data_IF_244453940731
#
_entry.id   IF_244453940731
#
_cell.length_a   1.000
_cell.length_b   1.000
_cell.length_c   1.000
_cell.angle_alpha   90.00
_cell.angle_beta   90.00
_cell.angle_gamma   90.00
#
_symmetry.space_group_name_H-M   'P 1'
#
loop_
_entity.id
_entity.type
_entity.pdbx_description
1 polymer ?
#
# COMPACT_ATOMS: atom_id res chain seq x y z
N UNK A 1 9.56 16.45 8.69
CA UNK A 1 10.88 15.63 8.17
C UNK A 1 10.88 15.40 6.88
N UNK A 2 11.96 14.88 6.12
CA UNK A 2 12.02 14.76 5.09
C UNK A 2 11.12 13.25 4.30
N UNK A 3 10.55 12.34 5.48
CA UNK A 3 9.93 11.04 4.88
C UNK A 3 8.24 11.75 4.93
N UNK A 4 7.81 12.79 5.71
CA UNK A 4 6.55 13.19 6.02
C UNK A 4 5.76 13.54 4.36
N UNK A 5 7.03 13.42 3.84
CA UNK A 5 6.16 13.95 2.24
C UNK A 5 5.56 12.47 1.34
N UNK A 6 6.12 11.42 1.98
CA UNK A 6 5.75 9.80 1.36
C UNK A 6 4.53 9.24 1.67
N UNK A 7 3.80 8.55 1.00
CA UNK A 7 2.36 8.53 1.39
C UNK A 7 2.52 7.20 2.28
N UNK A 8 3.59 6.40 1.60
CA UNK A 8 3.91 5.25 2.87
C UNK A 8 4.50 5.44 4.26
N UNK A 9 4.42 6.64 4.71
CA UNK A 9 5.55 7.10 5.65
C UNK A 9 4.25 7.12 6.74
N UNK A 10 4.09 6.01 7.88
CA UNK A 10 2.98 6.46 8.54
C UNK A 10 3.15 7.27 9.96
N UNK A 11 4.87 7.89 10.36
CA UNK A 11 5.27 8.61 11.10
C UNK A 11 5.16 7.36 12.38
N UNK A 12 4.80 8.08 13.44
CA UNK A 12 5.22 7.04 14.94
C UNK A 12 3.91 6.14 14.88
N UNK A 13 3.95 4.52 14.96
CA UNK A 13 3.01 3.94 14.42
C UNK A 13 3.36 2.07 15.59
N UNK A 14 2.83 1.70 16.62
CA UNK A 14 2.79 0.86 16.94
C UNK A 14 2.59 -0.39 15.89
N UNK A 15 3.10 -1.66 16.01
CA UNK A 15 2.89 -2.95 15.41
C UNK A 15 1.52 -3.73 15.18
N UNK A 16 0.78 -3.81 16.31
CA UNK A 16 -0.64 -3.58 16.20
C UNK A 16 -1.18 -2.84 15.58
N UNK A 17 -1.66 -1.14 15.95
CA UNK A 17 -1.62 0.04 14.99
C UNK A 17 -1.87 -0.82 13.59
N UNK A 18 -0.26 -1.06 13.18
CA UNK A 18 -0.09 -1.16 11.52
C UNK A 18 -0.77 -2.49 11.07
N UNK A 19 -0.79 -3.63 12.10
CA UNK A 19 -1.75 -4.66 11.65
C UNK A 19 -3.41 -4.72 11.85
N UNK A 20 -3.86 -3.36 12.52
CA UNK A 20 -5.09 -3.39 12.47
C UNK A 20 -5.09 -2.63 10.86
N UNK A 21 -4.83 -1.41 10.76
CA UNK A 21 -4.91 -0.49 9.52
C UNK A 21 -4.90 -1.39 8.02
N UNK A 22 -3.87 -2.94 7.92
CA UNK A 22 -3.44 -3.37 6.86
C UNK A 22 -4.17 -4.46 6.70
N UNK A 23 -4.96 -4.95 7.50
CA UNK A 23 -5.54 -6.17 8.17
C UNK A 23 -6.83 -6.91 6.87
N UNK A 24 -7.68 -5.41 6.72
CA UNK A 24 -8.40 -5.69 6.09
C UNK A 24 -7.96 -5.37 4.04
N UNK A 25 -6.62 -4.54 4.39
CA UNK A 25 -6.46 -3.43 2.96
C UNK A 25 -5.97 -5.19 1.66
N UNK A 26 -5.68 -4.43 0.50
CA UNK A 26 -5.36 -5.35 -0.72
C UNK A 26 -4.02 -6.22 -0.39
N UNK A 27 -3.47 -7.01 -0.94
CA UNK A 27 -2.16 -7.32 -0.82
C UNK A 27 -1.28 -6.99 -1.21
N UNK A 28 -0.21 -6.73 -0.87
CA UNK A 28 0.93 -5.56 -0.91
C UNK A 28 0.45 -3.98 -0.75
N UNK A 29 -0.42 -3.84 -0.12
CA UNK A 29 -0.17 -2.61 0.69
C UNK A 29 0.41 -2.63 1.80
N UNK A 30 1.45 -1.43 1.90
CA UNK A 30 2.74 -1.54 2.94
C UNK A 30 2.49 -0.17 3.59
N UNK A 31 3.01 0.04 4.79
CA UNK A 31 3.71 1.61 5.30
C UNK A 31 4.78 1.20 6.11
N UNK A 32 5.85 2.30 6.38
CA UNK A 32 7.02 2.46 7.18
C UNK A 32 6.24 3.48 8.12
N UNK A 33 6.93 2.61 9.66
CA UNK A 33 6.44 3.01 11.22
C UNK A 33 7.50 3.13 11.32
N UNK A 34 7.80 4.56 12.35
CA UNK A 34 8.65 4.67 13.32
C UNK A 34 8.34 4.15 14.51
N UNK A 35 9.52 3.71 15.63
CA UNK A 35 9.32 3.12 16.91
C UNK A 35 10.35 4.28 17.67
N UNK A 36 10.00 5.14 18.16
CA UNK A 36 10.18 5.96 19.39
C UNK A 36 11.39 5.57 20.41
N UNK A 37 10.72 4.55 21.07
CA UNK A 37 11.73 3.83 22.24
C UNK A 37 12.90 3.21 21.66
N UNK A 38 13.11 2.73 20.33
CA UNK A 38 14.47 2.14 19.58
C UNK A 38 14.81 2.66 18.65
N UNK A 39 14.28 4.10 18.55
CA UNK A 39 14.58 5.17 17.06
C UNK A 39 14.42 4.61 16.11
N UNK A 40 14.23 3.63 15.55
CA UNK A 40 14.10 2.65 14.24
C UNK A 40 12.78 2.42 13.65
N UNK A 41 12.99 2.46 12.51
CA UNK A 41 11.80 2.34 11.29
C UNK A 41 11.33 0.57 11.02
N UNK A 42 10.57 0.61 11.01
CA UNK A 42 9.67 -0.69 10.49
C UNK A 42 9.14 -0.73 9.51
N UNK A 43 9.11 -1.75 7.91
CA UNK A 43 8.61 -2.10 7.16
C UNK A 43 7.68 -3.00 7.73
N UNK A 44 5.94 -3.01 7.40
CA UNK A 44 5.12 -3.44 7.63
C UNK A 44 3.91 -3.45 6.51
N UNK A 45 4.24 -5.16 5.90
CA UNK A 45 3.35 -5.15 4.75
C UNK A 45 2.09 -6.12 5.15
N UNK A 46 1.30 -5.99 4.23
CA UNK A 46 0.14 -7.15 3.90
C UNK A 46 0.29 -8.12 2.84
N UNK A 47 0.72 -9.18 3.39
CA UNK A 47 0.71 -10.39 2.94
C UNK A 47 -0.45 -11.07 2.99
N UNK A 48 -0.26 -12.53 2.28
CA UNK A 48 -1.78 -12.97 1.70
C UNK A 48 -2.38 -14.05 3.55
N UNK A 49 -1.83 -14.27 4.28
CA UNK A 49 -2.08 -14.90 5.33
C UNK A 49 -2.09 -13.68 6.63
N UNK A 50 -0.95 -12.64 7.27
CA UNK A 50 -0.73 -11.76 7.90
C UNK A 50 0.13 -11.04 7.14
N UNK A 51 0.11 -9.66 8.25
CA UNK A 51 1.18 -8.39 8.08
C UNK A 51 2.70 -9.15 8.14
N UNK A 52 3.26 -9.07 7.38
CA UNK A 52 4.84 -9.08 7.91
C UNK A 52 5.31 -7.53 8.04
N UNK A 53 6.21 -8.11 9.35
CA UNK A 53 6.92 -6.74 9.77
C UNK A 53 8.60 -6.91 9.37
N UNK A 54 9.54 -6.17 8.91
CA UNK A 54 10.62 -5.78 9.22
C UNK A 54 11.76 -4.96 9.30
N UNK A 55 12.49 -5.24 10.20
CA UNK A 55 13.11 -4.15 11.07
C UNK A 55 13.81 -3.66 9.57
N UNK A 56 13.89 -2.24 9.79
CA UNK A 56 14.86 -1.49 8.56
C UNK A 56 16.23 -1.33 9.55
N UNK A 57 16.99 -1.93 9.76
CA UNK A 57 18.80 -1.48 10.21
C UNK A 57 19.56 -0.44 9.27
N UNK A 58 19.72 0.37 10.68
CA UNK A 58 21.49 1.59 9.89
C UNK A 58 22.41 0.76 10.07
N UNK A 59 23.43 0.59 9.21
CA UNK A 59 24.68 0.30 9.29
C UNK A 59 25.37 0.86 10.27
N UNK A 60 26.28 0.35 11.09
CA UNK A 60 27.33 1.20 12.44
C UNK A 60 28.68 1.44 11.86
N UNK A 61 28.91 1.36 10.42
CA UNK A 61 29.99 1.42 9.51
C UNK A 61 29.53 2.90 9.42
N UNK A 62 30.79 3.96 9.57
CA UNK A 62 30.36 5.29 8.86
C UNK A 62 29.85 5.54 7.80
N UNK A 63 29.38 5.13 7.15
CA UNK A 63 28.87 5.19 5.67
C UNK A 63 27.05 5.57 6.18
N UNK A 64 26.49 4.95 7.57
CA UNK A 64 24.89 5.01 6.98
C UNK A 64 24.17 4.45 6.45
N UNK A 65 24.36 3.66 5.76
CA UNK A 65 23.37 2.77 4.98
C UNK A 65 22.01 2.06 5.52
N UNK A 66 21.21 1.68 4.67
CA UNK A 66 19.86 1.21 5.17
C UNK A 66 19.77 -0.42 4.83
N UNK A 67 18.69 -1.45 5.27
CA UNK A 67 18.78 -2.83 4.63
C UNK A 67 17.31 -3.34 5.72
N UNK A 68 16.85 -4.40 5.21
CA UNK A 68 16.24 -5.09 5.70
C UNK A 68 16.58 -6.88 5.97
N UNK A 69 17.72 -6.90 4.92
CA UNK A 69 18.61 -7.96 5.06
C UNK A 69 20.08 -7.25 4.76
N UNK A 70 21.35 -8.18 5.23
CA UNK A 70 22.56 -7.65 4.99
C UNK A 70 22.67 -7.82 3.45
N UNK A 71 22.18 -8.90 2.37
CA UNK A 71 22.31 -9.27 0.94
C UNK A 71 22.47 -7.45 0.26
N UNK A 72 21.49 -6.71 0.57
CA UNK A 72 21.07 -5.26 -0.02
C UNK A 72 21.56 -4.36 0.95
N UNK A 73 22.52 -3.37 0.67
CA UNK A 73 22.54 -1.87 1.82
C UNK A 73 22.54 -0.95 0.55
N UNK A 74 21.47 0.18 1.23
CA UNK A 74 20.95 1.05 0.52
C UNK A 74 21.27 2.25 1.11
N UNK A 75 21.05 3.77 0.25
CA UNK A 75 22.07 4.78 0.86
C UNK A 75 20.75 5.24 1.51
N UNK A 76 19.45 5.41 1.23
CA UNK A 76 18.53 5.99 2.06
C UNK A 76 17.21 4.91 2.17
N UNK A 77 16.26 5.44 3.22
CA UNK A 77 15.28 4.32 3.31
C UNK A 77 14.43 4.50 1.83
N UNK A 78 14.40 5.75 1.05
CA UNK A 78 13.98 5.59 0.39
C UNK A 78 14.21 5.05 -0.97
N UNK A 79 15.46 4.76 -1.30
CA UNK A 79 16.25 3.98 -2.11
C UNK A 79 15.56 2.18 -2.01
N UNK A 80 15.35 2.35 -0.84
CA UNK A 80 15.43 0.93 -0.20
C UNK A 80 14.03 0.17 -0.07
N UNK A 81 12.66 1.56 0.09
CA UNK A 81 11.31 1.07 -0.46
C UNK A 81 11.09 1.46 -1.78
N UNK A 82 11.59 2.16 -2.75
CA UNK A 82 11.67 2.39 -4.73
C UNK A 82 12.26 0.45 -5.00
N UNK A 83 13.15 0.10 -4.31
CA UNK A 83 13.92 -1.66 -4.57
C UNK A 83 13.33 -2.24 -4.29
N UNK A 84 12.41 -2.46 -3.45
CA UNK A 84 11.29 -3.44 -2.99
C UNK A 84 9.71 -3.21 -3.67
N UNK A 85 9.10 -2.19 -4.09
CA UNK A 85 8.30 -1.20 -4.89
C UNK A 85 8.57 -1.89 -6.17
N UNK A 86 9.71 -2.27 -6.86
CA UNK A 86 10.24 -2.96 -8.33
C UNK A 86 10.98 -4.39 -7.95
N UNK A 87 11.13 -5.05 -7.30
CA UNK A 87 11.67 -6.47 -7.06
C UNK A 87 11.32 -7.21 -4.95
N UNK A 88 11.21 -8.07 -6.13
CA UNK A 88 10.51 -8.91 -4.53
C UNK A 88 10.96 -9.31 -3.58
N UNK A 89 10.40 -9.03 -2.30
CA UNK A 89 11.08 -9.47 -1.21
C UNK A 89 12.28 -10.34 -1.35
N UNK A 90 11.51 -11.54 -2.04
CA UNK A 90 12.04 -13.04 -1.97
C UNK A 90 13.45 -13.02 -1.98
N UNK A 91 13.92 -11.54 -2.73
CA UNK A 91 15.25 -11.70 -2.71
C UNK A 91 16.40 -11.74 -1.40
N UNK A 92 15.92 -11.03 -0.48
CA UNK A 92 16.31 -10.84 0.91
C UNK A 92 15.32 -12.22 2.03
N UNK A 93 14.43 -12.42 1.73
CA UNK A 93 13.31 -13.24 2.56
C UNK A 93 12.91 -14.29 1.78
N UNK A 94 13.69 -15.33 2.22
CA UNK A 94 12.99 -16.43 1.24
C UNK A 94 11.46 -17.19 1.81
N UNK A 95 11.27 -17.34 0.62
CA UNK A 95 9.36 -17.79 0.58
C UNK A 95 8.65 -16.43 0.80
N UNK A 96 9.37 -15.24 0.96
CA UNK A 96 8.20 -13.76 0.89
C UNK A 96 7.98 -13.38 -0.45
N UNK A 97 7.80 -14.00 -1.16
CA UNK A 97 7.65 -13.41 -3.04
C UNK A 97 6.34 -12.19 -3.15
N UNK A 98 6.45 -11.46 -2.53
CA UNK A 98 5.76 -10.18 -2.44
C UNK A 98 6.77 -8.45 -2.75
N UNK A 99 5.55 -7.74 -2.79
CA UNK A 99 6.28 -6.29 -3.60
C UNK A 99 5.58 -5.28 -2.56
N UNK A 100 5.97 -3.94 -2.64
CA UNK A 100 5.78 -2.30 -1.84
C UNK A 100 4.21 -2.36 -3.27
N UNK A 101 3.21 -2.40 -3.27
CA UNK A 101 2.45 -1.96 -4.29
C UNK A 101 1.78 -0.69 -3.89
N UNK A 102 0.98 -0.78 -2.90
CA UNK A 102 0.30 0.25 -2.01
C UNK A 102 0.60 0.63 -0.93
N UNK A 103 0.85 2.43 -1.12
CA UNK A 103 1.35 3.70 -0.02
C UNK A 103 -0.04 3.19 0.93
N UNK A 104 -0.14 3.11 2.13
CA UNK A 104 -1.14 2.95 3.38
C UNK A 104 -1.90 4.38 3.03
N UNK A 105 -0.81 5.29 2.57
CA UNK A 105 -2.17 6.74 2.66
C UNK A 105 -2.66 6.81 1.58
N UNK A 106 -2.37 6.18 0.13
CA UNK A 106 -3.12 6.20 -1.01
C UNK A 106 -4.46 5.84 -0.77
N UNK A 107 -4.36 4.95 0.51
CA UNK A 107 -6.13 3.87 0.18
C UNK A 107 -6.63 5.04 1.00
N UNK A 108 -7.45 5.50 0.29
CA UNK A 108 -8.89 6.61 0.34
C UNK A 108 -10.29 5.78 0.79
N UNK A 109 -10.05 4.64 0.48
CA UNK A 109 -10.92 3.57 1.12
C UNK A 109 -10.87 2.62 -0.31
N UNK A 110 -11.56 1.24 0.15
CA UNK A 110 -11.68 0.11 -0.76
C UNK A 110 -13.21 0.01 -0.65
N UNK A 111 -13.50 -0.84 -1.91
CA UNK A 111 -15.16 -1.27 -2.34
C UNK A 111 -15.08 -2.59 -2.60
N UNK A 112 -16.28 -3.19 -2.46
CA UNK A 112 -16.58 -4.50 -3.46
C UNK A 112 -17.79 -4.13 -4.11
N UNK A 113 -17.15 -4.94 -5.36
CA UNK A 113 -17.99 -4.24 -6.65
C UNK A 113 -19.32 -5.17 -6.52
N UNK A 114 -20.76 -4.55 -6.27
CA UNK A 114 -21.77 -5.24 -6.34
C UNK A 114 -22.44 -5.13 -8.12
N UNK A 115 -21.89 -4.82 -8.87
CA UNK A 115 -22.41 -4.64 -10.18
C UNK A 115 -21.39 -5.12 -11.18
N UNK A 116 -21.35 -5.94 -12.69
CA UNK A 116 -20.85 -5.25 -13.06
C UNK A 116 -20.91 -4.16 -14.35
N UNK A 117 -19.84 -3.75 -14.51
CA UNK A 117 -19.67 -2.75 -15.38
C UNK A 117 -17.97 -2.62 -16.43
N UNK A 118 -18.76 -2.70 -17.56
CA UNK A 118 -17.97 -2.71 -18.62
C UNK A 118 -18.23 -1.46 -19.60
N UNK A 119 -17.25 -0.57 -19.56
CA UNK A 119 -17.70 0.73 -20.24
C UNK A 119 -17.49 0.14 -21.90
N UNK A 120 -18.27 1.45 -22.82
CA UNK A 120 -18.74 0.66 -24.33
C UNK A 120 -17.20 1.21 -24.99
N UNK A 121 -16.87 2.60 -24.63
CA UNK A 121 -15.63 3.38 -25.15
C UNK A 121 -14.39 3.12 -24.10
N UNK A 122 -13.37 2.65 -24.66
CA UNK A 122 -12.18 2.13 -24.06
C UNK A 122 -11.44 3.29 -23.83
N UNK A 123 -11.55 4.91 -24.42
CA UNK A 123 -10.71 5.77 -24.59
C UNK A 123 -11.13 6.73 -23.05
N UNK A 124 -12.43 6.27 -22.72
CA UNK A 124 -12.73 7.41 -21.51
C UNK A 124 -12.15 7.64 -20.39
N UNK A 125 -11.10 6.78 -20.41
CA UNK A 125 -10.33 6.37 -19.04
C UNK A 125 -11.25 6.11 -17.62
N UNK A 126 -11.82 5.06 -18.27
CA UNK A 126 -13.11 4.36 -17.36
C UNK A 126 -12.48 3.22 -16.84
N UNK A 127 -12.54 2.63 -15.53
CA UNK A 127 -12.49 1.44 -15.04
C UNK A 127 -13.63 -0.16 -15.16
N UNK A 128 -13.08 -1.11 -16.03
CA UNK A 128 -14.01 -2.19 -15.87
C UNK A 128 -13.83 -2.70 -14.69
N UNK A 129 -15.02 -3.25 -14.02
CA UNK A 129 -15.38 -3.75 -12.81
C UNK A 129 -15.71 -4.80 -12.89
N UNK A 130 -15.87 -5.99 -12.00
CA UNK A 130 -16.56 -7.35 -12.61
C UNK A 130 -17.17 -7.20 -10.84
N UNK A 131 -18.29 -8.34 -10.79
CA UNK A 131 -19.14 -8.07 -9.49
C UNK A 131 -18.48 -8.98 -8.68
N UNK A 132 -17.95 -8.88 -7.42
CA UNK A 132 -17.38 -9.94 -6.68
C UNK A 132 -15.83 -9.30 -6.41
N UNK A 133 -15.22 -8.62 -7.23
CA UNK A 133 -13.88 -7.82 -7.22
C UNK A 133 -13.94 -6.92 -6.08
N UNK A 134 -12.48 -6.92 -5.47
CA UNK A 134 -12.53 -5.53 -4.58
C UNK A 134 -11.76 -4.78 -5.36
N UNK A 135 -11.93 -3.53 -5.55
CA UNK A 135 -10.88 -2.65 -5.57
C UNK A 135 -10.33 -1.50 -4.74
N UNK A 136 -9.58 -0.40 -5.15
CA UNK A 136 -9.48 0.85 -3.87
C UNK A 136 -9.84 1.57 -4.73
N UNK A 137 -11.02 2.51 -4.03
CA UNK A 137 -11.14 3.72 -4.37
C UNK A 137 -9.96 5.04 -4.10
N UNK A 138 -9.54 5.54 -5.04
CA UNK A 138 -8.12 6.36 -5.35
C UNK A 138 -8.75 8.10 -5.04
N UNK A 139 -10.04 8.64 -5.41
CA UNK A 139 -10.61 9.89 -4.85
C UNK A 139 -12.05 9.42 -5.29
N UNK A 140 -12.96 10.64 -4.66
CA UNK A 140 -14.37 10.52 -4.58
C UNK A 140 -14.78 12.02 -4.90
N UNK A 141 -13.83 12.73 -5.33
CA UNK A 141 -14.23 14.00 -6.15
C UNK A 141 -15.07 14.43 -7.13
N UNK A 142 -15.70 13.12 -7.98
CA UNK A 142 -16.61 12.86 -9.01
C UNK A 142 -17.97 12.43 -7.85
N UNK A 143 -17.98 12.66 -6.93
CA UNK A 143 -18.83 11.74 -5.69
C UNK A 143 -20.34 12.30 -6.32
N UNK A 144 -20.77 13.91 -6.58
CA UNK A 144 -21.64 14.67 -6.80
C UNK A 144 -22.07 14.24 -8.11
N UNK A 145 -21.25 13.73 -9.23
CA UNK A 145 -21.58 13.43 -10.67
C UNK A 145 -21.91 12.07 -10.54
N UNK A 146 -21.64 11.21 -9.40
CA UNK A 146 -21.89 9.73 -9.32
C UNK A 146 -21.03 8.85 -9.81
N UNK A 147 -19.91 9.37 -10.09
CA UNK A 147 -18.15 8.54 -10.34
C UNK A 147 -17.23 8.65 -9.45
N UNK A 148 -16.87 7.66 -8.92
CA UNK A 148 -15.54 7.87 -8.73
C UNK A 148 -14.26 7.24 -8.95
N UNK A 149 -13.01 7.50 -8.79
CA UNK A 149 -11.81 7.07 -9.06
C UNK A 149 -11.55 5.81 -8.89
N UNK A 150 -10.79 5.13 -8.88
CA UNK A 150 -10.13 4.07 -8.31
C UNK A 150 -9.00 3.24 -9.16
N UNK A 151 -8.65 1.89 -8.53
CA UNK A 151 -7.15 0.95 -9.06
C UNK A 151 -7.47 -0.53 -8.70
N UNK A 152 -7.37 -0.98 -9.90
CA UNK A 152 -7.66 -2.40 -9.95
C UNK A 152 -6.31 -3.11 -10.57
N UNK A 153 -5.60 -3.98 -10.27
CA UNK A 153 -4.10 -4.68 -11.16
C UNK A 153 -3.52 -3.22 -11.96
N UNK A 154 -2.97 -2.18 -11.46
CA UNK A 154 -2.29 -1.26 -11.44
C UNK A 154 -2.88 -0.40 -12.53
N UNK A 155 -4.25 -0.50 -12.77
CA UNK A 155 -4.84 0.38 -14.03
C UNK A 155 -5.77 1.19 -13.06
N UNK A 156 -5.82 2.75 -13.27
CA UNK A 156 -6.64 3.77 -12.61
C UNK A 156 -8.12 4.11 -13.92
N UNK A 157 -9.23 4.36 -13.12
CA UNK A 157 -10.11 4.65 -13.94
C UNK A 157 -11.29 5.11 -13.82
N UNK A 158 -12.08 5.70 -13.85
CA UNK A 158 -13.35 6.14 -13.58
C UNK A 158 -14.33 4.85 -13.87
N UNK A 159 -15.63 4.96 -12.28
CA UNK A 159 -16.38 4.03 -12.32
C UNK A 159 -17.78 4.69 -11.55
N UNK A 160 -18.89 3.71 -12.29
CA UNK A 160 -20.06 4.67 -11.14
C UNK A 160 -19.72 4.22 -9.56
N UNK A 161 -20.64 5.24 -8.99
CA UNK A 161 -20.20 4.69 -7.66
C UNK A 161 -21.58 3.57 -7.23
N UNK A 162 -22.49 3.82 -7.85
CA UNK A 162 -23.70 3.05 -7.09
C UNK A 162 -23.27 1.39 -7.42
N UNK A 163 -22.22 1.50 -8.13
CA UNK A 163 -21.78 -0.35 -8.25
C UNK A 163 -20.63 -0.89 -7.59
N UNK A 164 -20.69 0.07 -6.15
CA UNK A 164 -19.98 -0.48 -5.77
C UNK A 164 -20.58 -0.75 -4.04
N UNK A 165 -19.96 -1.12 -3.25
CA UNK A 165 -20.40 -1.03 -1.67
C UNK A 165 -18.74 -0.59 -1.28
N UNK A 166 -18.69 0.21 -0.30
CA UNK A 166 -17.33 0.51 0.60
C UNK A 166 -17.28 -0.14 1.91
N UNK A 167 -16.12 -0.73 2.07
CA UNK A 167 -15.70 -1.62 2.63
C UNK A 167 -15.45 -0.66 4.28
N UNK A 168 -16.57 -0.85 5.49
CA UNK A 168 -16.46 -0.11 6.58
C UNK A 168 -14.92 -0.01 6.79
N UNK A 169 -13.82 0.49 6.64
CA UNK A 169 -12.81 0.87 7.61
C UNK A 169 -12.96 1.30 8.87
N UNK A 170 -13.00 0.43 9.83
CA UNK A 170 -13.15 0.84 11.34
C UNK A 170 -11.78 1.12 11.48
N UNK A 171 -11.38 2.53 11.70
CA UNK A 171 -9.99 3.15 11.61
C UNK A 171 -9.53 4.36 11.41
N UNK A 172 -10.26 4.96 12.53
CA UNK A 172 -9.96 6.52 12.63
C UNK A 172 -9.20 6.29 13.76
#
# INVERSE_FOLDING_TARGET
MELDRYPWFAGEMTRSAAEAVLRNTPLGTYLLRFKSNDNTYALSLRTGEEVKHMKVVRTSDGGGRYFLSESFLFRSVVELINRYEHNSLRESFKGLDAYLKVPWKHLFATAQVIKDYFPEDVDLNQLSISKGQHLIVVSKEGDENGWWKGRFNDHDGYFPKDFVKEDNFYGA
#
